data_IF_164574933407
#
_entry.id   IF_164574933407
#
_cell.length_a   1.000
_cell.length_b   1.000
_cell.length_c   1.000
_cell.angle_alpha   90.00
_cell.angle_beta   90.00
_cell.angle_gamma   90.00
#
_symmetry.space_group_name_H-M   'P 1'
#
loop_
_entity.id
_entity.type
_entity.pdbx_description
1 polymer ?
#
# COMPACT_ATOMS: atom_id res chain seq x y z
N UNK A 1 -0.75 -5.17 -20.32
CA UNK A 1 -0.61 -3.87 -20.09
C UNK A 1 -0.76 -3.78 -18.57
N UNK A 2 0.21 -4.35 -17.68
CA UNK A 2 0.54 -4.01 -16.69
C UNK A 2 0.78 -3.17 -15.31
N UNK A 3 -0.26 -2.50 -15.27
CA UNK A 3 0.13 -0.83 -14.39
C UNK A 3 0.41 -1.06 -13.45
N UNK A 4 1.59 -0.16 -12.82
CA UNK A 4 1.87 -0.49 -11.54
C UNK A 4 0.86 -0.49 -10.37
N UNK A 5 1.02 -1.58 -9.22
CA UNK A 5 0.06 -1.45 -8.47
C UNK A 5 0.56 -1.15 -7.16
N UNK A 6 0.15 -0.09 -6.07
CA UNK A 6 0.35 -0.07 -4.79
C UNK A 6 0.50 -0.99 -4.04
N UNK A 7 1.16 -1.87 -3.09
CA UNK A 7 0.78 -2.51 -1.95
C UNK A 7 1.33 -1.92 -0.74
N UNK A 8 0.37 -2.65 0.39
CA UNK A 8 0.56 -1.84 2.11
C UNK A 8 0.80 -3.41 2.91
N UNK A 9 1.74 -3.68 3.51
CA UNK A 9 1.93 -4.87 4.43
C UNK A 9 2.30 -4.24 5.73
N UNK A 10 1.52 -4.71 7.07
CA UNK A 10 2.19 -5.06 7.98
C UNK A 10 3.61 -4.78 8.79
N UNK A 11 3.99 -3.86 9.21
CA UNK A 11 5.98 -3.92 9.58
C UNK A 11 5.74 -3.10 10.79
N UNK A 12 6.88 -3.65 11.49
CA UNK A 12 7.47 -2.79 12.54
C UNK A 12 8.50 -2.41 12.81
N UNK A 13 9.65 -2.29 11.03
CA UNK A 13 10.38 -1.62 10.94
C UNK A 13 9.99 -0.02 11.22
N UNK A 14 11.10 1.28 11.46
CA UNK A 14 11.15 2.15 12.22
C UNK A 14 10.37 3.42 10.97
N UNK A 15 10.44 2.98 9.94
CA UNK A 15 9.58 3.71 9.00
C UNK A 15 8.27 3.12 8.72
N UNK A 16 8.00 1.72 9.19
CA UNK A 16 6.36 1.32 8.70
C UNK A 16 5.63 2.00 10.13
N UNK A 17 6.31 2.11 11.56
CA UNK A 17 5.77 2.85 12.42
C UNK A 17 5.30 4.45 12.23
N UNK A 18 6.56 5.12 11.54
CA UNK A 18 6.50 6.26 11.11
C UNK A 18 4.94 6.60 10.55
N UNK A 19 4.61 5.69 9.12
CA UNK A 19 3.90 4.78 9.00
C UNK A 19 2.23 4.53 9.37
N UNK A 20 2.15 4.22 10.67
CA UNK A 20 1.20 3.76 11.52
C UNK A 20 1.11 2.61 11.17
N UNK A 21 2.36 1.88 11.19
CA UNK A 21 1.88 0.88 10.87
C UNK A 21 2.51 -0.32 9.61
N UNK A 22 2.63 0.37 8.76
CA UNK A 22 2.57 0.30 7.09
C UNK A 22 3.97 0.53 6.31
N UNK A 23 4.24 -0.27 6.02
CA UNK A 23 5.41 -0.38 4.48
C UNK A 23 4.54 0.22 3.17
N UNK A 24 4.92 0.36 2.23
CA UNK A 24 4.33 0.58 0.89
C UNK A 24 5.19 0.34 0.01
N UNK A 25 4.90 0.13 -1.40
CA UNK A 25 5.72 -0.28 -1.93
C UNK A 25 4.86 -0.45 -3.34
N UNK A 26 5.40 -0.33 -5.01
CA UNK A 26 5.01 -0.58 -6.31
C UNK A 26 5.16 -2.31 -6.61
N UNK A 27 4.16 -2.93 -7.32
CA UNK A 27 4.43 -4.16 -8.16
C UNK A 27 4.29 -3.49 -9.47
N UNK A 28 5.21 -4.96 -10.57
CA UNK A 28 5.73 -5.65 -9.75
C UNK A 28 7.54 -5.43 -9.22
N UNK A 29 7.83 -3.67 -9.16
CA UNK A 29 9.22 -3.69 -8.94
C UNK A 29 9.74 -3.62 -7.61
N UNK A 30 8.82 -3.45 -6.90
CA UNK A 30 9.15 -3.23 -5.47
C UNK A 30 9.75 -2.24 -4.69
N UNK A 31 9.87 -1.25 -5.40
CA UNK A 31 10.10 -0.11 -5.24
C UNK A 31 9.54 0.69 -4.36
N UNK A 32 9.99 1.03 -3.21
CA UNK A 32 9.39 1.66 -1.59
C UNK A 32 8.54 3.05 -2.11
N UNK A 33 7.37 3.37 -1.65
CA UNK A 33 6.38 4.43 -1.70
C UNK A 33 6.85 4.90 -0.30
N UNK A 34 6.95 5.82 0.19
CA UNK A 34 6.91 6.80 1.10
C UNK A 34 5.84 6.60 1.88
N UNK A 35 5.56 6.26 3.53
CA UNK A 35 4.34 6.01 4.11
C UNK A 35 3.06 7.51 3.78
N UNK A 36 3.55 8.37 3.87
CA UNK A 36 3.06 9.89 3.64
C UNK A 36 2.54 9.85 2.17
N UNK A 37 2.70 9.52 1.45
CA UNK A 37 2.51 9.40 -0.53
C UNK A 37 1.30 7.86 -0.60
N UNK A 38 1.84 7.09 0.27
CA UNK A 38 1.26 5.91 0.10
C UNK A 38 -0.27 5.95 0.63
N UNK A 39 0.04 6.22 1.87
CA UNK A 39 -1.84 7.10 2.48
C UNK A 39 -2.54 7.95 1.90
N UNK A 40 -1.73 9.09 1.45
CA UNK A 40 -2.63 9.98 0.46
C UNK A 40 -3.41 9.50 -0.82
N UNK A 41 -2.27 8.92 -1.49
CA UNK A 41 -2.96 7.71 -2.74
C UNK A 41 -4.37 6.86 -2.13
N UNK A 42 -4.56 6.59 -1.19
CA UNK A 42 -5.44 5.94 -0.52
C UNK A 42 -6.56 6.58 -0.08
N UNK A 43 -6.44 7.93 1.03
CA UNK A 43 -7.51 8.34 1.23
C UNK A 43 -8.14 9.08 0.48
N UNK A 44 -7.44 9.71 -0.56
CA UNK A 44 -7.94 10.23 -1.77
C UNK A 44 -8.78 9.81 -2.92
N UNK A 45 -8.83 8.59 -2.64
CA UNK A 45 -9.52 7.53 -3.73
C UNK A 45 -8.47 7.31 -4.98
N UNK A 46 -7.26 8.02 -5.22
CA UNK A 46 -6.24 7.55 -6.57
C UNK A 46 -6.09 6.16 -6.94
N UNK A 47 -6.23 5.16 -5.83
CA UNK A 47 -6.24 4.03 -5.95
C UNK A 47 -7.27 3.47 -4.84
N UNK A 48 -7.76 2.34 -5.64
CA UNK A 48 -8.52 1.72 -4.85
C UNK A 48 -8.37 -0.04 -4.42
N UNK A 49 -8.55 -0.58 -3.51
CA UNK A 49 -8.37 -1.55 -2.93
C UNK A 49 -8.88 -2.73 -3.75
N UNK A 50 -7.63 -3.58 -4.19
CA UNK A 50 -7.90 -4.76 -5.12
C UNK A 50 -7.67 -5.82 -4.37
N UNK A 51 -8.52 -6.42 -3.97
CA UNK A 51 -8.82 -7.66 -2.77
C UNK A 51 -9.55 -7.82 -1.79
N UNK A 52 -10.29 -9.21 -1.94
CA UNK A 52 -11.23 -9.07 -1.04
C UNK A 52 -10.56 -9.39 0.18
N UNK A 53 -10.81 -8.57 1.42
CA UNK A 53 -10.20 -8.68 2.59
C UNK A 53 -10.81 -10.17 3.18
N UNK A 54 -10.15 -11.28 3.35
CA UNK A 54 -10.27 -12.28 4.02
C UNK A 54 -9.72 -12.67 5.62
N UNK A 55 -8.94 -11.62 6.08
CA UNK A 55 -8.45 -10.73 7.60
C UNK A 55 -8.28 -9.56 7.57
N UNK A 56 -8.80 -8.74 8.52
CA UNK A 56 -8.25 -7.74 8.94
C UNK A 56 -7.15 -7.34 9.21
N UNK A 57 -6.49 -6.58 8.45
CA UNK A 57 -5.48 -5.81 9.00
C UNK A 57 -4.30 -6.93 8.34
N UNK A 58 -4.38 -7.64 7.14
CA UNK A 58 -3.39 -7.69 6.69
C UNK A 58 -2.94 -6.85 5.46
N UNK A 59 -1.66 -7.74 4.48
CA UNK A 59 -1.24 -6.87 3.35
C UNK A 59 -2.38 -6.91 2.22
N UNK A 60 -2.22 -5.77 1.70
CA UNK A 60 -3.56 -5.40 0.94
C UNK A 60 -2.76 -4.53 -0.26
N UNK A 61 -3.88 -4.67 -1.71
CA UNK A 61 -2.56 -4.51 -2.74
C UNK A 61 -3.96 -3.60 -3.55
N UNK A 62 -3.50 -2.22 -4.33
CA UNK A 62 -4.12 -1.21 -4.71
C UNK A 62 -4.30 -1.08 -6.10
N UNK A 63 -5.30 -0.79 -7.02
CA UNK A 63 -4.71 -0.63 -8.31
C UNK A 63 -5.32 1.15 -8.14
N UNK A 64 -5.02 1.33 -9.82
CA UNK A 64 -5.36 3.07 -9.82
C UNK A 64 -7.12 2.79 -9.73
N UNK A 65 -7.65 3.75 -9.41
CA UNK A 65 -9.44 3.48 -9.77
C UNK A 65 -10.06 3.96 -10.84
#
# INVERSE_FOLDING_TARGET
MGGATLAREVSQTEEAIKGGGFVYFTLPDGKSVGPASGKWLIENGVVAATGDDLFPGGSQTYRIA
#
